data_IF_387080687342
#
_entry.id   IF_387080687342
#
_cell.length_a   1.000
_cell.length_b   1.000
_cell.length_c   1.000
_cell.angle_alpha   90.00
_cell.angle_beta   90.00
_cell.angle_gamma   90.00
#
_symmetry.space_group_name_H-M   'P 1'
#
loop_
_entity.id
_entity.type
_entity.pdbx_description
1 polymer ?
#
# COMPACT_ATOMS: atom_id res chain seq x y z
N UNK A 1 21.50 -9.79 -20.17
CA UNK A 1 21.69 -9.32 -21.51
C UNK A 1 22.55 -8.25 -20.86
N UNK A 2 23.31 -7.55 -22.07
CA UNK A 2 24.21 -7.01 -21.66
C UNK A 2 23.69 -5.54 -23.09
N UNK A 3 23.55 -3.99 -22.04
CA UNK A 3 23.70 -2.91 -23.28
C UNK A 3 25.11 -2.25 -23.13
N UNK A 4 25.16 -1.31 -23.77
CA UNK A 4 26.45 -0.48 -23.98
C UNK A 4 25.73 0.80 -23.20
N UNK A 5 26.78 1.44 -22.23
CA UNK A 5 26.72 2.65 -21.83
C UNK A 5 25.93 3.34 -22.65
N UNK A 6 26.40 4.10 -23.35
CA UNK A 6 25.85 4.93 -24.35
C UNK A 6 24.38 4.36 -25.08
N UNK A 7 24.06 3.34 -24.90
CA UNK A 7 22.59 2.72 -25.27
C UNK A 7 21.63 3.26 -23.70
N UNK A 8 22.34 2.92 -22.76
CA UNK A 8 21.70 3.67 -21.52
C UNK A 8 21.48 5.04 -21.72
N UNK A 9 22.89 5.97 -21.79
CA UNK A 9 22.48 7.10 -21.71
C UNK A 9 21.14 7.50 -22.70
N UNK A 10 21.35 7.33 -24.33
CA UNK A 10 20.41 7.10 -24.94
C UNK A 10 19.01 7.20 -24.62
N UNK A 11 18.59 6.15 -23.58
CA UNK A 11 17.36 5.45 -23.31
C UNK A 11 16.93 6.58 -22.28
N UNK A 12 18.08 7.44 -21.65
CA UNK A 12 17.59 8.00 -20.34
C UNK A 12 17.50 9.17 -20.52
N UNK A 13 18.00 9.62 -22.15
CA UNK A 13 18.26 10.76 -22.53
C UNK A 13 18.83 11.49 -22.10
N UNK A 14 20.20 11.03 -21.10
CA UNK A 14 21.32 11.57 -20.66
C UNK A 14 22.61 12.16 -21.27
N UNK A 15 23.23 13.22 -20.55
CA UNK A 15 24.86 13.74 -21.45
C UNK A 15 25.69 12.27 -20.66
N UNK A 16 26.16 11.47 -22.03
CA UNK A 16 27.78 10.30 -21.02
C UNK A 16 28.62 11.35 -20.61
N UNK A 17 29.41 10.67 -19.87
CA UNK A 17 30.74 11.39 -19.37
C UNK A 17 31.76 9.77 -18.97
N UNK A 18 32.29 8.97 -20.18
CA UNK A 18 33.05 8.15 -19.68
C UNK A 18 33.29 7.62 -21.19
N UNK A 19 33.40 5.90 -21.08
CA UNK A 19 33.85 5.52 -21.87
C UNK A 19 32.45 4.72 -22.81
N UNK A 20 31.40 4.88 -24.13
CA UNK A 20 30.43 4.60 -24.55
C UNK A 20 30.51 3.64 -25.06
N UNK A 21 31.25 2.55 -24.68
CA UNK A 21 31.53 1.03 -25.31
C UNK A 21 31.57 0.27 -24.43
N UNK A 22 31.79 0.96 -22.99
CA UNK A 22 31.76 0.39 -21.40
C UNK A 22 30.22 -0.88 -21.29
N UNK A 23 30.74 -2.02 -21.27
CA UNK A 23 29.34 -3.25 -21.51
C UNK A 23 28.79 -3.15 -19.85
N UNK A 24 27.20 -2.65 -19.83
CA UNK A 24 26.61 -2.62 -18.51
C UNK A 24 25.69 -4.03 -18.28
N UNK A 25 25.16 -4.71 -17.60
CA UNK A 25 25.48 -6.40 -17.51
C UNK A 25 23.88 -6.35 -16.32
N UNK A 26 23.70 -5.27 -15.70
CA UNK A 26 22.80 -5.10 -14.17
C UNK A 26 22.73 -3.74 -13.53
N UNK A 27 22.25 -3.51 -12.86
CA UNK A 27 21.68 -2.54 -12.06
C UNK A 27 21.54 -2.88 -10.70
N UNK A 28 22.47 -1.86 -9.35
CA UNK A 28 22.48 -2.44 -8.16
C UNK A 28 22.56 -0.77 -7.39
N UNK A 29 22.20 -0.62 -6.33
CA UNK A 29 22.27 -0.02 -5.19
C UNK A 29 23.86 0.52 -4.90
N UNK A 30 23.77 1.72 -4.66
CA UNK A 30 25.06 2.15 -4.68
C UNK A 30 26.38 1.37 -3.81
N UNK A 31 25.65 0.79 -2.59
CA UNK A 31 26.65 -0.29 -1.78
C UNK A 31 27.10 -1.44 -2.08
N UNK A 32 25.78 -2.27 -3.08
CA UNK A 32 26.13 -3.24 -3.35
C UNK A 32 26.52 -3.80 -4.67
N UNK A 33 26.68 -2.42 -5.43
CA UNK A 33 26.97 -2.19 -6.76
C UNK A 33 28.05 -2.96 -7.61
N UNK A 34 28.65 -3.98 -8.47
CA UNK A 34 29.51 -4.22 -8.87
C UNK A 34 30.23 -3.89 -9.87
N UNK A 35 31.28 -4.58 -10.58
CA UNK A 35 32.03 -4.01 -11.95
C UNK A 35 30.93 -4.89 -12.78
N UNK A 36 30.67 -3.64 -14.11
CA UNK A 36 29.86 -4.13 -15.03
C UNK A 36 28.18 -3.55 -14.55
N UNK A 37 27.47 -2.90 -13.47
CA UNK A 37 26.42 -2.43 -12.79
C UNK A 37 26.70 -0.87 -13.03
N UNK A 38 25.36 -0.20 -13.58
CA UNK A 38 25.11 0.75 -13.21
C UNK A 38 24.05 1.56 -12.13
N UNK A 39 24.56 2.19 -11.61
CA UNK A 39 23.67 2.76 -10.07
C UNK A 39 23.01 4.29 -10.13
N UNK A 40 22.52 4.48 -9.31
CA UNK A 40 22.04 6.22 -9.69
C UNK A 40 22.49 6.93 -7.82
N UNK A 41 22.67 8.52 -8.28
CA UNK A 41 22.65 9.19 -7.61
C UNK A 41 21.73 10.56 -7.23
N UNK A 42 20.73 10.48 -6.05
CA UNK A 42 20.04 11.71 -6.02
C UNK A 42 19.81 12.34 -5.00
N UNK A 43 20.31 11.69 -3.88
CA UNK A 43 20.01 12.53 -2.85
C UNK A 43 21.36 12.64 -1.95
N UNK A 44 22.38 13.86 -1.27
CA UNK A 44 23.11 14.14 -0.95
C UNK A 44 23.29 13.09 0.23
N UNK A 45 22.89 12.48 1.21
CA UNK A 45 23.24 11.70 2.66
C UNK A 45 23.60 10.29 1.83
N UNK A 46 23.85 10.29 0.46
CA UNK A 46 24.54 8.76 0.66
C UNK A 46 25.84 8.91 0.01
N UNK A 47 26.16 10.41 0.22
CA UNK A 47 27.69 10.61 -0.60
C UNK A 47 28.76 9.38 -0.23
N UNK A 48 28.67 9.63 1.03
CA UNK A 48 29.51 8.07 1.80
C UNK A 48 29.16 6.93 1.05
N UNK A 49 28.14 6.40 0.52
CA UNK A 49 27.98 5.31 -0.31
C UNK A 49 28.25 5.60 -1.99
N UNK A 50 28.16 6.77 -2.31
CA UNK A 50 28.68 6.73 -3.83
C UNK A 50 29.95 7.20 -3.83
N UNK A 51 31.40 7.69 -3.03
CA UNK A 51 32.48 7.27 -2.88
C UNK A 51 33.19 6.07 -2.72
N UNK A 52 31.99 5.11 -1.88
CA UNK A 52 32.21 3.80 -1.57
C UNK A 52 32.09 2.84 -2.87
N UNK A 53 31.11 3.14 -3.89
CA UNK A 53 30.50 2.55 -4.80
C UNK A 53 31.97 1.44 -5.92
N UNK A 54 31.19 0.30 -6.25
CA UNK A 54 31.86 -0.54 -7.45
C UNK A 54 31.13 -0.41 -8.66
N UNK A 55 29.89 0.65 -8.41
CA UNK A 55 29.21 0.58 -10.25
C UNK A 55 30.32 0.90 -10.91
N UNK A 56 30.26 0.36 -12.25
CA UNK A 56 30.70 1.09 -13.31
C UNK A 56 30.48 2.43 -14.18
N UNK A 57 29.33 2.57 -13.56
CA UNK A 57 28.25 3.90 -14.39
C UNK A 57 27.29 4.47 -13.27
N UNK A 58 27.13 5.59 -12.97
CA UNK A 58 25.79 6.05 -11.73
C UNK A 58 25.17 7.27 -12.63
N UNK A 59 23.89 7.15 -12.50
CA UNK A 59 23.24 8.12 -12.85
C UNK A 59 23.15 9.24 -11.92
N UNK A 60 23.01 10.58 -12.52
CA UNK A 60 23.79 11.62 -11.84
C UNK A 60 23.02 13.15 -12.23
N UNK A 61 22.93 13.98 -11.43
CA UNK A 61 22.32 14.95 -11.88
C UNK A 61 23.02 15.79 -13.13
N UNK A 62 22.51 16.92 -13.92
CA UNK A 62 23.44 17.50 -14.61
C UNK A 62 24.53 18.73 -13.36
N UNK A 63 24.48 19.25 -12.75
CA UNK A 63 25.13 19.73 -11.55
C UNK A 63 26.28 18.94 -11.18
N UNK A 64 25.98 17.57 -10.91
CA UNK A 64 26.77 17.18 -10.09
C UNK A 64 28.83 17.46 -10.17
N UNK A 65 28.85 17.32 -9.05
CA UNK A 65 30.75 17.93 -9.14
C UNK A 65 31.46 17.12 -8.78
N UNK A 66 31.01 15.58 -7.91
CA UNK A 66 31.45 15.31 -6.30
C UNK A 66 32.91 14.01 -7.85
N UNK A 67 33.81 14.06 -7.64
CA UNK A 67 34.86 13.16 -8.18
C UNK A 67 34.51 11.99 -7.72
N UNK A 68 34.62 11.05 -8.86
CA UNK A 68 34.09 9.62 -8.91
C UNK A 68 34.95 9.07 -9.99
N UNK A 69 34.75 7.66 -9.64
CA UNK A 69 35.71 6.75 -10.65
C UNK A 69 34.98 5.76 -11.71
N UNK A 70 33.86 5.51 -11.10
CA UNK A 70 32.02 5.57 -12.50
C UNK A 70 32.10 5.86 -13.28
N UNK A 71 31.77 5.62 -14.69
CA UNK A 71 31.42 6.67 -15.61
C UNK A 71 30.05 7.10 -15.10
N UNK A 72 29.68 8.36 -15.80
CA UNK A 72 28.41 9.42 -15.35
C UNK A 72 27.37 9.46 -16.41
N UNK A 73 26.30 9.01 -16.56
CA UNK A 73 24.97 9.78 -17.21
C UNK A 73 24.21 10.77 -16.41
N UNK A 74 24.63 11.81 -16.77
CA UNK A 74 23.73 13.18 -16.59
C UNK A 74 22.06 13.26 -17.07
N UNK A 75 21.69 13.70 -15.78
CA UNK A 75 20.38 13.34 -16.40
C UNK A 75 19.55 14.06 -15.46
N UNK A 76 18.16 14.83 -15.96
CA UNK A 76 17.43 15.67 -15.09
C UNK A 76 16.92 15.08 -13.71
N UNK A 77 16.38 13.49 -13.66
CA UNK A 77 16.27 12.67 -12.45
C UNK A 77 16.58 11.41 -12.78
N UNK A 78 17.71 11.57 -12.00
CA UNK A 78 18.70 10.30 -11.87
C UNK A 78 17.42 9.08 -11.33
N UNK A 79 16.63 9.04 -10.48
CA UNK A 79 15.85 8.11 -9.75
C UNK A 79 15.22 7.59 -11.13
N UNK A 80 14.24 8.63 -11.96
CA UNK A 80 13.15 8.01 -13.00
C UNK A 80 14.33 7.20 -14.04
N UNK A 81 15.75 7.98 -14.40
CA UNK A 81 16.06 7.19 -15.70
C UNK A 81 16.72 6.01 -14.79
N UNK A 82 17.10 5.55 -13.74
CA UNK A 82 17.11 3.75 -12.96
C UNK A 82 16.36 3.48 -13.46
N UNK A 83 15.09 3.95 -12.72
CA UNK A 83 13.84 2.71 -12.76
C UNK A 83 13.82 2.02 -14.30
N UNK A 84 13.91 3.02 -15.51
CA UNK A 84 13.75 2.80 -16.69
C UNK A 84 14.84 1.81 -17.07
N UNK A 85 15.67 1.70 -16.51
CA UNK A 85 17.02 0.81 -17.04
C UNK A 85 16.90 -0.48 -16.49
N UNK A 86 16.62 -0.43 -14.96
CA UNK A 86 16.69 -1.64 -14.54
C UNK A 86 15.60 -2.50 -14.40
N UNK A 87 14.25 -2.18 -15.29
CA UNK A 87 13.57 -3.16 -16.05
C UNK A 87 14.13 -3.58 -16.82
N UNK A 88 15.68 -3.07 -17.74
CA UNK A 88 15.94 -3.92 -18.73
C UNK A 88 16.87 -5.39 -18.57
N UNK A 89 17.43 -4.91 -17.18
CA UNK A 89 17.72 -6.20 -16.38
C UNK A 89 17.25 -7.11 -15.56
N UNK A 90 15.78 -6.64 -15.04
CA UNK A 90 14.98 -7.08 -14.49
C UNK A 90 14.75 -8.56 -15.07
N UNK A 91 14.33 -9.51 -14.35
CA UNK A 91 13.70 -11.20 -14.85
C UNK A 91 12.57 -10.44 -15.90
N UNK A 92 12.24 -11.06 -16.72
CA UNK A 92 11.24 -11.08 -17.61
C UNK A 92 10.19 -10.93 -16.66
N UNK A 93 8.98 -10.15 -16.49
CA UNK A 93 7.67 -10.27 -15.43
C UNK A 93 6.83 -11.68 -15.81
N UNK A 94 6.32 -13.05 -14.92
CA UNK A 94 5.75 -13.87 -14.93
C UNK A 94 4.56 -13.78 -15.99
N UNK A 95 4.25 -14.27 -16.96
CA UNK A 95 2.75 -14.23 -17.54
C UNK A 95 2.23 -15.45 -17.53
N UNK A 96 0.99 -15.24 -17.23
CA UNK A 96 0.46 -16.52 -17.20
C UNK A 96 -0.73 -16.67 -18.39
N UNK A 97 -0.47 -17.55 -19.15
CA UNK A 97 -1.31 -17.88 -20.22
C UNK A 97 -2.85 -18.25 -19.91
N UNK A 98 -3.66 -17.25 -20.66
CA UNK A 98 -5.58 -17.38 -20.32
C UNK A 98 -5.50 -18.58 -20.95
N UNK A 99 -6.81 -19.13 -20.06
CA UNK A 99 -7.28 -20.64 -19.85
C UNK A 99 -7.68 -21.01 -18.73
N UNK A 100 -8.58 -22.12 -18.27
CA UNK A 100 -9.08 -22.80 -16.80
C UNK A 100 -7.76 -23.87 -16.81
N UNK A 101 -6.96 -23.83 -15.21
CA UNK A 101 -6.23 -24.64 -14.97
C UNK A 101 -7.61 -25.98 -14.92
N UNK A 102 -7.14 -27.68 -15.62
CA UNK A 102 -7.99 -28.43 -15.14
C UNK A 102 -8.84 -29.15 -13.70
N UNK A 103 -7.97 -28.19 -13.08
CA UNK A 103 -8.26 -28.55 -11.63
C UNK A 103 -9.09 -27.56 -10.71
N UNK A 104 -9.43 -26.46 -11.75
CA UNK A 104 -10.27 -25.15 -10.93
C UNK A 104 -11.75 -25.92 -11.04
N UNK A 105 -12.43 -25.21 -10.05
CA UNK A 105 -14.09 -25.70 -10.22
C UNK A 105 -14.77 -24.34 -10.37
N UNK A 106 -15.18 -24.13 -11.95
CA UNK A 106 -15.34 -23.14 -12.03
C UNK A 106 -17.39 -23.78 -12.50
N UNK A 107 -18.09 -22.88 -11.66
CA UNK A 107 -19.92 -23.22 -11.77
C UNK A 107 -20.05 -22.48 -13.77
N UNK A 108 -20.91 -23.50 -13.89
CA UNK A 108 -21.38 -23.45 -15.18
C UNK A 108 -22.48 -22.30 -15.65
N UNK A 109 -23.01 -21.17 -14.38
CA UNK A 109 -23.66 -20.07 -14.76
C UNK A 109 -22.62 -18.43 -14.60
N UNK A 110 -21.06 -18.94 -14.05
CA UNK A 110 -19.93 -18.08 -14.33
C UNK A 110 -19.89 -17.50 -15.75
N UNK A 111 -19.50 -16.61 -15.97
CA UNK A 111 -19.24 -15.39 -16.89
C UNK A 111 -18.08 -15.15 -17.23
N UNK A 112 -17.14 -15.80 -17.83
CA UNK A 112 -15.30 -15.80 -18.22
C UNK A 112 -15.47 -14.70 -19.92
N UNK A 113 -14.59 -13.43 -19.46
CA UNK A 113 -14.77 -12.85 -20.94
C UNK A 113 -13.37 -13.33 -21.18
N UNK A 114 -12.78 -12.31 -22.55
CA UNK A 114 -11.41 -13.03 -23.49
C UNK A 114 -10.45 -13.07 -22.20
N UNK A 115 -9.75 -13.92 -23.00
CA UNK A 115 -8.31 -14.40 -22.32
C UNK A 115 -8.15 -14.05 -20.72
N UNK A 116 -9.14 -14.82 -19.86
CA UNK A 116 -8.64 -14.98 -18.37
C UNK A 116 -8.09 -16.11 -18.32
N UNK A 117 -7.45 -16.07 -17.14
CA UNK A 117 -6.53 -16.99 -16.74
C UNK A 117 -6.97 -17.61 -14.95
N UNK A 118 -7.48 -18.54 -15.22
CA UNK A 118 -8.27 -19.60 -13.98
C UNK A 118 -7.04 -20.40 -13.46
N UNK A 119 -6.25 -20.26 -12.41
CA UNK A 119 -5.18 -21.10 -11.77
C UNK A 119 -5.74 -22.29 -11.04
N UNK A 120 -4.91 -22.87 -10.54
CA UNK A 120 -5.29 -24.09 -9.95
C UNK A 120 -5.60 -24.10 -8.76
N UNK A 121 -6.80 -24.81 -8.58
CA UNK A 121 -7.80 -25.27 -7.40
C UNK A 121 -8.39 -23.63 -7.25
N UNK A 122 -8.34 -22.92 -7.95
CA UNK A 122 -9.42 -21.74 -7.85
C UNK A 122 -10.99 -21.96 -8.06
N UNK A 123 -11.76 -21.42 -7.06
CA UNK A 123 -12.99 -21.70 -7.34
C UNK A 123 -13.83 -20.28 -7.31
N UNK A 124 -15.02 -20.79 -8.66
CA UNK A 124 -15.20 -19.61 -9.01
C UNK A 124 -17.09 -19.85 -9.08
N UNK A 125 -17.97 -19.49 -8.09
CA UNK A 125 -19.12 -19.27 -7.91
C UNK A 125 -20.29 -19.23 -8.65
N UNK A 126 -21.57 -19.81 -8.48
CA UNK A 126 -22.30 -19.54 -9.78
C UNK A 126 -22.51 -17.54 -9.93
N UNK A 127 -22.90 -17.79 -11.26
CA UNK A 127 -23.54 -15.98 -11.53
C UNK A 127 -22.35 -15.06 -11.21
N UNK A 128 -20.90 -15.78 -10.98
CA UNK A 128 -19.51 -14.58 -10.89
C UNK A 128 -19.57 -13.92 -12.08
N UNK A 129 -18.58 -12.91 -12.55
CA UNK A 129 -18.62 -12.16 -13.21
C UNK A 129 -16.84 -11.86 -14.00
N UNK A 130 -15.94 -12.44 -14.64
CA UNK A 130 -14.86 -11.70 -14.54
C UNK A 130 -14.19 -11.03 -15.91
N UNK A 131 -13.91 -9.81 -16.08
CA UNK A 131 -13.50 -9.02 -17.01
C UNK A 131 -12.37 -9.50 -17.70
N UNK A 132 -12.03 -8.99 -18.85
CA UNK A 132 -10.98 -9.33 -20.12
C UNK A 132 -9.51 -9.48 -19.09
N UNK A 133 -8.60 -10.27 -19.80
CA UNK A 133 -6.96 -10.53 -19.75
C UNK A 133 -7.10 -10.67 -17.74
N UNK A 134 -8.13 -10.62 -16.59
CA UNK A 134 -8.09 -11.08 -15.57
C UNK A 134 -7.34 -12.34 -14.92
N UNK A 135 -6.34 -12.54 -14.20
CA UNK A 135 -5.56 -13.58 -13.56
C UNK A 135 -6.84 -13.91 -11.82
N UNK A 136 -7.37 -14.94 -12.14
CA UNK A 136 -7.80 -15.00 -10.53
C UNK A 136 -6.42 -16.25 -9.93
N UNK A 137 -5.44 -15.97 -9.18
CA UNK A 137 -4.72 -16.76 -8.86
C UNK A 137 -4.89 -18.21 -7.84
N UNK A 138 -4.27 -19.54 -8.08
CA UNK A 138 -4.66 -21.09 -7.09
C UNK A 138 -5.01 -20.52 -6.26
N UNK A 139 -6.19 -21.43 -5.66
CA UNK A 139 -6.58 -21.42 -4.33
C UNK A 139 -7.55 -20.62 -3.74
N UNK A 140 -7.81 -19.42 -4.71
CA UNK A 140 -8.48 -18.51 -4.35
C UNK A 140 -9.63 -18.87 -4.58
N UNK A 141 -11.01 -18.06 -3.84
CA UNK A 141 -12.23 -17.97 -3.85
C UNK A 141 -12.69 -16.45 -4.29
N UNK A 142 -13.97 -16.94 -5.34
CA UNK A 142 -14.65 -15.82 -6.55
C UNK A 142 -16.41 -16.46 -5.62
N UNK A 143 -16.88 -15.77 -4.68
CA UNK A 143 -18.31 -15.84 -4.46
C UNK A 143 -19.42 -15.28 -5.31
N UNK A 144 -20.35 -16.04 -4.72
CA UNK A 144 -21.88 -16.55 -5.79
C UNK A 144 -22.27 -14.52 -6.49
N UNK A 145 -22.31 -14.69 -7.42
CA UNK A 145 -22.68 -12.95 -8.01
C UNK A 145 -21.37 -11.87 -8.06
N UNK A 146 -20.29 -12.19 -7.88
CA UNK A 146 -19.39 -11.20 -7.31
C UNK A 146 -19.23 -11.11 -9.38
N UNK A 147 -18.60 -9.42 -9.28
CA UNK A 147 -18.12 -9.38 -10.60
C UNK A 147 -16.62 -8.51 -10.02
N UNK A 148 -15.84 -8.95 -10.88
CA UNK A 148 -14.64 -8.79 -11.25
C UNK A 148 -14.15 -7.90 -12.60
N UNK A 149 -13.68 -6.49 -13.00
CA UNK A 149 -13.37 -5.85 -14.22
C UNK A 149 -12.33 -6.67 -14.79
N UNK A 150 -11.71 -6.22 -15.81
CA UNK A 150 -10.87 -6.42 -16.22
C UNK A 150 -9.26 -5.76 -15.82
N UNK A 151 -8.47 -6.89 -16.51
CA UNK A 151 -7.12 -7.11 -16.16
C UNK A 151 -6.58 -6.66 -14.63
N UNK A 152 -7.38 -7.53 -14.22
CA UNK A 152 -7.29 -7.37 -12.52
C UNK A 152 -6.21 -8.88 -12.31
N UNK A 153 -5.86 -8.49 -11.08
CA UNK A 153 -4.50 -9.62 -10.60
C UNK A 153 -4.57 -9.95 -9.05
N UNK A 154 -5.58 -11.06 -8.89
CA UNK A 154 -6.49 -11.49 -7.78
C UNK A 154 -4.74 -12.82 -7.02
N UNK A 155 -3.71 -12.51 -6.40
CA UNK A 155 -3.13 -13.42 -6.17
C UNK A 155 -3.42 -15.00 -5.67
N UNK A 156 -2.94 -16.06 -5.22
CA UNK A 156 -3.13 -17.06 -5.03
C UNK A 156 -3.86 -16.90 -3.30
N UNK A 157 -4.73 -17.49 -3.07
CA UNK A 157 -5.77 -17.87 -1.53
C UNK A 157 -6.19 -16.44 -1.63
N UNK A 158 -6.49 -15.59 -2.23
CA UNK A 158 -7.76 -14.67 -2.26
C UNK A 158 -8.67 -14.83 -1.99
N UNK A 159 -9.53 -14.52 -1.11
CA UNK A 159 -10.84 -15.08 -0.65
C UNK A 159 -12.03 -14.14 -0.90
N UNK A 160 -12.59 -13.68 -2.17
CA UNK A 160 -13.27 -12.78 -2.36
C UNK A 160 -15.08 -13.57 -2.10
N UNK A 161 -15.94 -12.50 -1.28
CA UNK A 161 -16.92 -13.34 -0.79
C UNK A 161 -18.25 -12.60 -1.67
N UNK A 162 -19.19 -12.83 -1.69
CA UNK A 162 -20.51 -12.97 -2.55
C UNK A 162 -20.70 -11.76 -2.67
N UNK A 163 -21.41 -11.24 -3.92
CA UNK A 163 -21.95 -10.00 -4.64
C UNK A 163 -20.69 -8.65 -4.19
N UNK A 164 -19.59 -8.72 -3.99
CA UNK A 164 -18.31 -8.20 -4.33
C UNK A 164 -18.35 -7.25 -5.86
N UNK A 165 -18.12 -6.13 -5.92
CA UNK A 165 -18.02 -5.75 -7.29
C UNK A 165 -16.54 -4.96 -6.98
N UNK A 166 -15.69 -5.60 -7.88
CA UNK A 166 -14.19 -5.23 -7.87
C UNK A 166 -14.23 -4.71 -9.24
N UNK A 167 -13.57 -3.60 -9.76
CA UNK A 167 -13.34 -2.57 -10.34
C UNK A 167 -11.97 -3.42 -11.78
N UNK A 168 -11.52 -2.63 -12.52
CA UNK A 168 -10.13 -2.88 -13.46
C UNK A 168 -8.81 -2.53 -12.87
N UNK A 169 -8.24 -3.29 -13.42
CA UNK A 169 -7.14 -2.97 -12.69
C UNK A 169 -6.70 -2.86 -11.26
N UNK A 170 -7.85 -3.78 -10.68
CA UNK A 170 -6.91 -4.27 -8.92
C UNK A 170 -6.00 -5.16 -8.81
N UNK A 171 -5.24 -4.89 -8.01
CA UNK A 171 -4.40 -5.68 -7.75
C UNK A 171 -4.81 -6.54 -6.34
N UNK A 172 -4.88 -7.93 -5.76
CA UNK A 172 -5.22 -7.89 -4.45
C UNK A 172 -4.24 -9.40 -4.20
N UNK A 173 -3.29 -8.81 -3.29
CA UNK A 173 -2.32 -9.85 -2.41
C UNK A 173 -2.73 -11.04 -1.99
N UNK A 174 -1.95 -12.19 -1.54
CA UNK A 174 -2.32 -13.27 -0.80
C UNK A 174 -3.16 -13.02 0.54
N UNK A 175 -3.67 -14.39 0.46
CA UNK A 175 -4.47 -14.11 1.99
C UNK A 175 -5.53 -13.25 1.96
N UNK A 176 -5.68 -12.04 1.18
CA UNK A 176 -6.43 -10.72 1.59
C UNK A 176 -7.92 -11.60 1.55
N UNK A 177 -8.75 -11.21 2.33
CA UNK A 177 -10.14 -11.56 2.60
C UNK A 177 -11.51 -10.09 2.02
N UNK A 178 -11.87 -10.38 1.43
CA UNK A 178 -12.72 -9.13 0.94
C UNK A 178 -14.17 -10.03 1.09
N UNK A 179 -15.14 -9.13 1.87
CA UNK A 179 -16.51 -9.20 1.86
C UNK A 179 -16.51 -10.06 2.91
N UNK A 180 -16.22 -10.48 4.04
CA UNK A 180 -16.29 -10.59 5.60
C UNK A 180 -17.34 -10.09 6.09
N UNK A 181 -17.48 -10.66 6.85
CA UNK A 181 -19.03 -9.93 7.69
C UNK A 181 -18.15 -9.26 9.19
N UNK A 182 -18.44 -7.57 8.81
CA UNK A 182 -17.97 -6.89 9.51
C UNK A 182 -18.64 -6.95 11.25
N UNK A 183 -17.83 -6.66 12.20
CA UNK A 183 -18.20 -6.82 13.65
C UNK A 183 -19.01 -6.36 14.40
N UNK A 184 -20.71 -6.82 13.93
CA UNK A 184 -21.72 -6.37 14.54
C UNK A 184 -22.41 -7.27 15.29
N UNK A 185 -22.52 -7.09 16.88
CA UNK A 185 -22.93 -7.61 17.61
C UNK A 185 -24.00 -6.70 18.36
N UNK A 186 -25.47 -7.00 18.70
CA UNK A 186 -25.54 -6.38 20.02
C UNK A 186 -25.86 -7.28 21.58
N UNK A 187 -26.23 -6.92 22.40
CA UNK A 187 -26.13 -7.20 23.68
C UNK A 187 -27.62 -7.24 23.68
N UNK A 188 -27.98 -8.41 24.12
CA UNK A 188 -29.64 -9.20 24.07
C UNK A 188 -29.66 -10.01 25.29
N UNK A 189 -30.40 -9.45 26.48
CA UNK A 189 -30.15 -10.66 27.57
C UNK A 189 -29.06 -10.90 27.91
N UNK A 190 -27.90 -10.32 27.97
CA UNK A 190 -26.87 -10.82 29.00
C UNK A 190 -25.98 -11.33 27.54
N UNK A 191 -25.89 -11.47 26.30
CA UNK A 191 -25.87 -12.51 25.01
C UNK A 191 -24.93 -11.33 23.63
N UNK A 192 -24.17 -11.44 23.54
CA UNK A 192 -23.54 -11.06 22.49
C UNK A 192 -24.54 -11.47 21.00
N UNK A 193 -25.13 -11.42 20.39
CA UNK A 193 -26.19 -11.51 19.38
C UNK A 193 -25.80 -10.96 18.21
N UNK A 194 -25.13 -11.73 17.12
CA UNK A 194 -24.91 -11.20 15.76
C UNK A 194 -25.91 -10.41 14.71
N UNK A 195 -25.59 -9.32 14.52
CA UNK A 195 -26.09 -8.93 13.65
C UNK A 195 -25.91 -8.96 11.98
N UNK A 196 -26.86 -9.15 11.21
CA UNK A 196 -26.68 -9.71 9.72
C UNK A 196 -26.07 -8.54 9.25
N UNK A 197 -25.07 -8.81 8.04
CA UNK A 197 -24.07 -8.31 7.22
C UNK A 197 -24.71 -8.34 6.11
N UNK A 198 -25.57 -7.43 5.32
CA UNK A 198 -26.65 -7.62 3.82
C UNK A 198 -25.84 -6.72 3.26
N UNK A 199 -24.88 -6.17 3.31
CA UNK A 199 -24.14 -5.20 2.40
C UNK A 199 -23.41 -5.87 1.66
N UNK A 200 -22.57 -5.16 0.67
CA UNK A 200 -21.08 -5.64 -0.22
C UNK A 200 -19.75 -4.64 0.14
N UNK A 201 -18.90 -4.99 -0.93
CA UNK A 201 -17.75 -4.68 -0.88
C UNK A 201 -17.46 -4.12 -1.92
N UNK A 202 -17.44 -2.60 -2.44
CA UNK A 202 -16.86 -1.94 -3.48
C UNK A 202 -15.85 -1.79 -3.78
N UNK A 203 -14.67 -2.48 -4.59
CA UNK A 203 -13.66 -1.71 -4.99
C UNK A 203 -13.29 -1.52 -6.28
N UNK A 204 -13.38 -0.26 -6.61
CA UNK A 204 -12.72 0.94 -7.91
C UNK A 204 -11.30 0.22 -8.71
N UNK A 205 -11.50 1.07 -9.52
CA UNK A 205 -10.54 1.13 -10.56
C UNK A 205 -9.07 0.99 -9.75
N UNK A 206 -7.83 0.54 -10.37
CA UNK A 206 -6.48 0.85 -9.92
C UNK A 206 -6.17 0.78 -8.84
N UNK A 207 -6.87 -0.16 -8.08
CA UNK A 207 -6.79 -0.30 -6.65
C UNK A 207 -5.56 -1.35 -6.12
N UNK A 208 -5.02 -1.24 -4.76
CA UNK A 208 -4.00 -2.69 -4.77
C UNK A 208 -4.10 -2.71 -3.17
N UNK A 209 -4.43 -4.19 -3.08
CA UNK A 209 -4.87 -4.57 -1.27
C UNK A 209 -3.59 -5.51 -1.09
N UNK A 210 -2.97 -5.04 -0.22
CA UNK A 210 -1.78 -5.98 0.35
C UNK A 210 -2.37 -7.39 1.10
N UNK A 211 -0.85 -8.03 1.54
CA UNK A 211 -1.32 -9.52 1.83
C UNK A 211 -1.98 -9.53 3.13
N UNK A 212 -2.54 -10.32 3.16
CA UNK A 212 -3.66 -10.77 4.50
C UNK A 212 -4.34 -9.31 5.19
N UNK A 213 -4.89 -8.90 4.02
CA UNK A 213 -5.77 -7.74 4.50
C UNK A 213 -7.48 -8.14 4.49
N UNK A 214 -7.89 -7.69 5.35
CA UNK A 214 -9.54 -7.97 5.72
C UNK A 214 -10.06 -6.38 5.36
N UNK A 215 -11.20 -6.76 4.41
CA UNK A 215 -12.11 -6.13 3.88
C UNK A 215 -13.69 -6.31 4.30
N UNK A 216 -14.18 -5.83 5.50
CA UNK A 216 -15.56 -6.07 5.78
C UNK A 216 -16.35 -5.72 4.74
N UNK A 217 -17.45 -6.11 4.49
CA UNK A 217 -18.79 -5.61 3.92
C UNK A 217 -19.45 -5.07 4.56
N UNK A 218 -20.80 -3.89 4.24
CA UNK A 218 -21.45 -3.24 5.45
C UNK A 218 -22.24 -3.72 5.39
N UNK A 219 -22.56 -3.38 6.73
CA UNK A 219 -24.54 -3.88 7.26
C UNK A 219 -25.64 -3.52 5.73
N UNK A 220 -25.16 -2.39 5.42
CA UNK A 220 -25.99 -1.97 4.01
C UNK A 220 -25.18 -1.39 3.63
N UNK A 221 -25.79 -1.17 2.31
CA UNK A 221 -24.92 -0.53 1.05
C UNK A 221 -23.99 -1.47 0.99
N UNK A 222 -22.58 0.09 1.08
CA UNK A 222 -21.45 -1.09 0.49
C UNK A 222 -20.27 -0.12 1.76
N UNK A 223 -18.86 -1.02 1.93
CA UNK A 223 -17.84 -0.34 2.35
C UNK A 223 -17.34 -0.32 0.54
N UNK A 224 -16.90 0.95 0.39
CA UNK A 224 -16.07 1.21 -0.71
C UNK A 224 -14.81 2.06 -0.73
N UNK A 225 -14.09 1.72 -0.91
CA UNK A 225 -12.62 1.86 -1.20
C UNK A 225 -12.44 2.38 -2.58
N UNK A 226 -12.35 3.50 -3.22
CA UNK A 226 -12.18 4.20 -4.56
C UNK A 226 -11.32 4.39 -5.37
N UNK A 227 -11.12 4.83 -6.36
CA UNK A 227 -10.27 4.48 -7.90
C UNK A 227 -8.63 4.82 -6.90
N UNK A 228 -7.60 3.94 -7.15
CA UNK A 228 -6.50 4.72 -7.18
C UNK A 228 -5.80 4.55 -5.58
N UNK A 229 -6.91 4.00 -4.68
CA UNK A 229 -6.28 3.57 -3.33
C UNK A 229 -5.22 2.06 -3.08
N UNK A 230 -4.26 2.63 -2.29
CA UNK A 230 -2.76 1.70 -1.93
C UNK A 230 -2.99 1.45 -0.43
N UNK A 231 -3.59 0.08 -0.04
CA UNK A 231 -3.62 -0.73 0.72
C UNK A 231 -2.47 -1.37 1.22
N UNK A 232 -1.61 -1.45 2.71
CA UNK A 232 -0.39 -2.28 2.75
C UNK A 232 -0.85 -3.48 3.03
N UNK A 233 -0.42 -4.67 3.75
CA UNK A 233 -0.56 -6.18 4.49
C UNK A 233 -1.17 -5.41 5.61
N UNK A 234 -1.91 -6.79 6.45
CA UNK A 234 -2.20 -6.78 7.30
C UNK A 234 -3.09 -5.78 8.07
N UNK A 235 -3.94 -5.08 7.22
CA UNK A 235 -4.88 -3.82 7.33
C UNK A 235 -6.05 -4.62 7.30
N UNK A 236 -6.90 -4.18 8.69
CA UNK A 236 -8.47 -3.72 8.69
C UNK A 236 -9.05 -2.73 8.21
N UNK A 237 -9.99 -3.18 7.49
CA UNK A 237 -10.84 -1.90 6.62
C UNK A 237 -12.47 -2.29 7.22
N UNK A 238 -13.05 -1.62 8.34
CA UNK A 238 -13.99 -2.89 9.08
C UNK A 238 -15.83 -2.17 8.40
N UNK A 239 -17.02 -2.27 8.45
CA UNK A 239 -17.80 -2.63 7.66
C UNK A 239 -18.38 -1.03 7.47
N UNK A 240 -18.94 -0.57 6.60
CA UNK A 240 -19.22 1.01 5.84
C UNK A 240 -18.23 2.25 5.80
N UNK A 241 -16.93 1.20 5.61
CA UNK A 241 -15.90 2.84 5.58
C UNK A 241 -15.85 3.07 4.35
N UNK A 242 -15.84 4.20 4.13
CA UNK A 242 -15.45 4.67 2.59
C UNK A 242 -13.82 4.90 2.64
N UNK A 243 -13.04 4.95 1.66
CA UNK A 243 -11.53 5.15 1.36
C UNK A 243 -11.75 6.22 -0.17
N UNK A 244 -11.46 7.44 0.24
CA UNK A 244 -11.19 8.38 -1.18
C UNK A 244 -10.15 8.38 -1.80
N UNK A 245 -10.37 8.35 -3.13
CA UNK A 245 -9.58 8.17 -4.46
C UNK A 245 -7.74 8.76 -4.06
N UNK A 246 -7.19 7.96 -4.34
CA UNK A 246 -5.21 7.73 -4.23
C UNK A 246 -4.95 7.96 -3.08
N UNK A 247 -5.92 7.44 -1.50
CA UNK A 247 -5.26 7.55 -0.10
C UNK A 247 -4.29 6.24 -0.14
N UNK A 248 -3.21 6.52 0.15
CA UNK A 248 -2.66 5.15 0.52
C UNK A 248 -2.59 4.73 2.09
N UNK A 249 -2.24 3.90 2.57
CA UNK A 249 -2.34 3.16 3.94
C UNK A 249 -1.18 2.41 4.40
N UNK A 250 -0.57 2.39 4.84
CA UNK A 250 0.79 1.56 5.62
C UNK A 250 0.30 0.61 6.36
N UNK A 251 0.67 -0.46 6.69
CA UNK A 251 1.27 -2.15 7.19
C UNK A 251 0.55 -2.02 8.78
N UNK A 252 -1.03 -2.78 9.21
CA UNK A 252 -1.46 -2.90 10.31
C UNK A 252 -1.88 -2.26 10.71
N UNK A 253 -2.68 -1.04 10.12
CA UNK A 253 -3.55 -0.31 10.29
C UNK A 253 -5.40 -0.63 10.49
N UNK A 254 -6.26 0.07 11.73
CA UNK A 254 -7.25 -0.59 11.63
C UNK A 254 -7.84 0.56 11.48
N UNK A 255 -8.96 0.44 10.95
CA UNK A 255 -10.44 1.20 10.61
C UNK A 255 -11.59 1.02 10.75
N UNK A 256 -11.77 1.55 12.18
CA UNK A 256 -13.39 0.93 12.33
C UNK A 256 -14.44 1.41 11.65
N UNK A 257 -15.45 0.99 12.09
CA UNK A 257 -16.96 0.90 10.87
C UNK A 257 -17.45 2.13 10.78
N UNK A 258 -17.71 2.88 9.38
CA UNK A 258 -18.60 3.88 8.86
C UNK A 258 -17.50 5.16 9.25
N UNK A 259 -16.61 4.72 9.14
CA UNK A 259 -15.29 6.11 9.09
C UNK A 259 -15.29 6.72 7.53
N UNK A 260 -15.18 8.04 7.51
CA UNK A 260 -15.30 8.53 6.24
C UNK A 260 -14.13 8.88 5.38
N UNK A 261 -13.09 8.12 4.78
CA UNK A 261 -11.81 9.62 4.60
C UNK A 261 -11.65 9.80 2.90
N UNK A 262 -11.26 10.71 3.29
CA UNK A 262 -11.09 11.37 2.14
C UNK A 262 -10.27 11.68 1.22
N UNK A 263 -9.94 12.27 0.40
CA UNK A 263 -8.46 11.74 -0.60
C UNK A 263 -7.29 12.26 -1.19
N UNK A 264 -6.52 11.59 -1.15
CA UNK A 264 -5.30 11.29 -0.95
C UNK A 264 -4.66 11.40 0.29
N UNK A 265 -5.02 10.95 1.66
CA UNK A 265 -4.81 10.93 2.77
C UNK A 265 -3.45 10.15 2.77
N UNK A 266 -2.31 10.43 3.47
CA UNK A 266 -1.27 9.44 3.69
C UNK A 266 -1.61 8.74 5.58
N UNK A 267 -1.77 7.52 5.22
CA UNK A 267 -1.74 6.54 6.76
C UNK A 267 -0.66 5.89 7.04
N UNK A 268 0.14 6.40 7.90
CA UNK A 268 1.11 5.91 8.26
C UNK A 268 0.61 4.27 8.97
N UNK A 269 2.01 3.64 9.10
CA UNK A 269 1.63 1.84 9.73
C UNK A 269 1.35 2.08 11.05
N UNK A 270 0.42 1.24 11.75
CA UNK A 270 -0.22 0.77 12.89
C UNK A 270 -0.78 2.32 13.47
N UNK A 271 -1.72 3.12 12.39
CA UNK A 271 -2.73 3.80 12.29
C UNK A 271 -3.95 3.29 13.20
N UNK A 272 -4.16 3.70 14.38
CA UNK A 272 -5.71 3.17 14.84
C UNK A 272 -6.80 4.22 14.78
N UNK A 273 -7.97 3.62 14.05
CA UNK A 273 -9.02 5.34 13.46
C UNK A 273 -10.48 4.89 14.24
N UNK A 274 -11.16 5.28 15.09
CA UNK A 274 -12.19 4.68 15.81
C UNK A 274 -13.64 5.42 14.79
N UNK A 275 -14.65 4.40 15.48
CA UNK A 275 -15.45 4.15 14.20
C UNK A 275 -16.70 5.81 14.25
N UNK A 276 -17.18 5.90 13.00
CA UNK A 276 -18.29 7.38 12.98
C UNK A 276 -17.42 8.52 12.96
N UNK A 277 -16.20 8.85 12.07
CA UNK A 277 -15.57 9.82 12.13
C UNK A 277 -15.17 9.98 10.79
N UNK A 278 -14.68 11.34 10.21
CA UNK A 278 -14.24 11.89 9.19
C UNK A 278 -13.11 12.32 9.24
N UNK A 279 -11.84 11.96 8.07
CA UNK A 279 -10.84 12.18 7.75
C UNK A 279 -10.68 13.38 6.55
N UNK A 280 -10.46 14.93 6.60
CA UNK A 280 -10.15 15.31 5.53
C UNK A 280 -9.04 14.97 4.38
N UNK A 281 -9.53 15.50 3.28
CA UNK A 281 -8.54 15.58 2.67
C UNK A 281 -7.56 15.86 2.42
N UNK A 282 -5.99 15.36 2.01
CA UNK A 282 -5.09 15.81 1.94
C UNK A 282 -4.43 15.81 3.25
N UNK A 283 -5.10 14.70 4.51
CA UNK A 283 -4.49 14.80 5.55
C UNK A 283 -3.23 12.96 5.73
N UNK A 284 -2.24 13.70 6.54
CA UNK A 284 -1.03 12.79 6.20
C UNK A 284 -1.42 12.56 8.27
N UNK A 285 -1.05 11.14 8.51
CA UNK A 285 -1.31 10.43 9.52
C UNK A 285 -0.02 10.06 9.92
N UNK A 286 0.56 10.09 11.05
CA UNK A 286 1.65 9.91 11.16
C UNK A 286 1.61 8.12 11.81
N UNK A 287 2.78 7.66 11.64
CA UNK A 287 2.66 6.13 12.14
C UNK A 287 2.33 5.79 13.50
N UNK A 288 1.60 4.80 14.16
CA UNK A 288 1.43 4.28 15.76
C UNK A 288 0.41 5.79 16.43
N UNK A 289 -0.33 6.50 15.26
CA UNK A 289 -1.56 7.57 15.94
C UNK A 289 -2.65 6.54 15.96
N UNK A 290 -3.11 6.99 16.64
CA UNK A 290 -4.45 6.86 17.34
C UNK A 290 -5.59 8.34 17.37
N UNK A 291 -6.59 8.18 16.00
CA UNK A 291 -7.33 9.05 15.44
C UNK A 291 -8.73 8.87 16.04
N UNK A 292 -9.34 9.82 17.15
CA UNK A 292 -10.49 9.87 18.27
C UNK A 292 -11.67 10.79 17.91
N UNK A 293 -11.24 11.21 17.04
CA UNK A 293 -12.34 12.30 16.51
C UNK A 293 -12.31 12.56 14.95
N UNK A 294 -13.10 13.86 14.34
CA UNK A 294 -12.70 14.30 13.22
C UNK A 294 -11.93 15.13 13.06
N UNK A 295 -11.25 14.97 12.00
CA UNK A 295 -10.01 16.02 11.39
C UNK A 295 -9.83 16.07 10.28
N UNK A 296 -9.66 17.58 9.86
CA UNK A 296 -9.18 18.19 8.53
C UNK A 296 -8.23 18.37 8.58
N UNK A 297 -7.64 18.15 6.89
CA UNK A 297 -6.06 18.30 6.60
C UNK A 297 -5.11 18.38 7.58
N UNK A 298 -3.59 18.72 7.00
CA UNK A 298 -2.88 18.79 8.22
C UNK A 298 -1.82 17.63 8.29
N UNK A 299 -0.79 17.31 9.35
CA UNK A 299 -0.12 16.36 9.42
C UNK A 299 -0.45 16.44 11.11
N UNK A 300 -0.52 15.25 11.23
CA UNK A 300 -1.20 14.40 12.74
C UNK A 300 -0.47 13.53 12.96
N UNK A 301 0.45 13.38 14.34
CA UNK A 301 1.29 12.29 14.52
C UNK A 301 1.21 12.22 16.22
N UNK A 302 1.32 11.29 16.83
CA UNK A 302 1.60 10.98 17.86
C UNK A 302 2.73 9.30 18.06
N UNK A 303 2.85 9.24 19.64
CA UNK A 303 4.13 8.03 19.82
C UNK A 303 5.61 8.56 19.27
N UNK A 304 6.28 9.58 19.60
CA UNK A 304 7.79 9.80 19.16
C UNK A 304 8.18 8.52 19.99
N UNK A 305 9.40 7.86 19.27
CA UNK A 305 10.44 6.94 20.01
C UNK A 305 11.02 7.93 20.75
N UNK A 306 11.00 7.70 22.43
CA UNK A 306 12.05 8.66 23.17
C UNK A 306 12.71 7.50 24.06
N UNK A 307 13.97 7.78 24.23
CA UNK A 307 15.22 7.27 24.78
C UNK A 307 14.05 6.56 26.40
N UNK A 308 13.90 5.67 26.90
CA UNK A 308 13.35 5.09 28.25
C UNK A 308 13.39 5.60 29.43
N UNK A 309 14.44 6.53 29.99
CA UNK A 309 14.57 7.30 30.81
C UNK A 309 13.95 8.40 30.51
N UNK A 310 14.06 8.86 30.01
CA UNK A 310 13.32 9.60 29.21
C UNK A 310 11.25 9.53 29.62
N UNK A 311 11.10 8.78 28.88
CA UNK A 311 9.20 7.98 28.47
C UNK A 311 8.85 8.05 30.20
N UNK A 312 9.73 7.07 31.20
CA UNK A 312 9.56 6.77 32.74
C UNK A 312 9.39 8.09 33.55
N UNK A 313 10.34 9.33 33.27
CA UNK A 313 10.06 10.69 33.47
C UNK A 313 8.56 10.79 33.00
N UNK A 314 8.54 11.47 31.97
CA UNK A 314 7.60 11.77 30.99
C UNK A 314 5.88 11.55 31.61
N UNK A 315 6.28 9.89 31.79
CA UNK A 315 4.73 8.65 32.34
C UNK A 315 4.70 9.73 33.93
N UNK A 316 5.39 9.48 34.99
CA UNK A 316 5.37 9.68 35.50
C UNK A 316 4.82 11.40 36.13
N UNK A 317 5.48 12.56 35.12
CA UNK A 317 4.50 14.53 35.03
C UNK A 317 3.55 14.22 35.30
N UNK A 318 3.35 13.17 33.76
CA UNK A 318 1.42 13.46 33.52
C UNK A 318 0.61 12.85 34.24
N UNK A 319 0.96 11.35 35.54
CA UNK A 319 0.18 11.02 36.20
C UNK A 319 0.10 12.10 36.95
N UNK A 320 0.98 12.83 37.76
CA UNK A 320 0.98 14.08 38.49
C UNK A 320 0.32 14.97 38.38
N UNK A 321 -0.07 15.56 36.48
CA UNK A 321 -0.50 16.69 36.34
C UNK A 321 -2.47 17.03 37.36
N UNK A 322 -2.97 15.85 38.01
CA UNK A 322 -4.10 16.59 38.55
C UNK A 322 -3.90 17.06 39.87
N UNK A 323 -2.88 16.24 40.24
CA UNK A 323 -2.22 17.05 41.80
C UNK A 323 -1.60 18.19 41.44
N UNK A 324 -1.42 18.60 40.49
CA UNK A 324 -0.07 19.56 40.22
C UNK A 324 -1.69 21.46 39.97
N UNK A 325 -2.35 20.35 39.02
CA UNK A 325 -3.69 21.80 39.39
C UNK A 325 -4.60 21.91 40.16
N UNK A 326 -4.18 20.94 40.99
CA UNK A 326 -5.25 21.21 42.49
C UNK A 326 -4.12 22.57 43.07
N UNK A 327 -2.71 21.98 43.26
CA UNK A 327 -2.21 22.90 43.73
C UNK A 327 -2.40 24.21 43.21
N UNK A 328 -1.67 24.36 42.28
CA UNK A 328 -1.90 26.03 41.32
C UNK A 328 -3.09 26.31 41.67
N UNK A 329 -4.09 26.00 42.07
CA UNK A 329 -5.73 26.53 41.86
C UNK A 329 -5.90 26.76 43.53
N UNK A 330 -5.02 26.49 44.78
CA UNK A 330 -4.97 26.90 45.72
C UNK A 330 -3.67 28.07 45.88
N UNK A 331 -2.97 27.72 44.89
CA UNK A 331 -1.68 28.99 44.63
C UNK A 331 -2.31 30.40 44.34
N UNK A 332 -3.70 30.43 43.30
CA UNK A 332 -4.25 31.21 42.80
C UNK A 332 -4.92 31.76 43.69
N UNK A 333 -5.71 30.90 44.30
CA UNK A 333 -6.62 31.49 45.51
C UNK A 333 -6.19 31.96 46.13
N UNK A 334 -4.52 31.78 46.92
CA UNK A 334 -4.37 32.73 48.02
C UNK A 334 -3.43 33.87 47.58
N UNK A 335 -3.16 34.04 46.17
CA UNK A 335 -2.99 35.50 45.37
C UNK A 335 -3.94 36.36 45.00
N UNK A 336 -5.09 35.92 44.93
CA UNK A 336 -6.37 36.49 44.48
C UNK A 336 -6.22 36.67 42.98
N UNK A 337 -5.73 35.43 42.04
CA UNK A 337 -6.22 35.65 40.29
C UNK A 337 -7.18 34.72 40.61
#
# INVERSE_FOLDING_TARGET
MSLTLEQLANLSGGELVGDPTLKITGAASLGEAAPGEISFFANRKYVGLLRKTRASAVFVSPDFAEPINAAQVRVSNPTKAFEQVVLKFAPKPIIFAPGIHPSAVVDASAQLADRVSIQPLAVIEPGAKIGNDTIIGAGSYVGHETVIGSACHIYPHVTIRERSRIGSRVIIHSGAVIGADGFGFEMVDGRQQKIQQLGIVQIDDDVEIGANTAVDRARFGRTWIQQGVKIDNLVQIAHNVVIGKNTVMAAQSGIAGSVQIGQRVLIGGQVGIIGHIEIGDNTAIGAQSGISKNISGGAWWASPAVPLAEAKQQIAWVRRLGKLFARMKEVEKKLGL
#
